data_IF_677529926218
#
_entry.id   IF_677529926218
#
_cell.length_a   1.000
_cell.length_b   1.000
_cell.length_c   1.000
_cell.angle_alpha   90.00
_cell.angle_beta   90.00
_cell.angle_gamma   90.00
#
_symmetry.space_group_name_H-M   'P 1'
#
loop_
_entity.id
_entity.type
_entity.pdbx_description
1 polymer ?
#
# COMPACT_ATOMS: atom_id res chain seq x y z
N UNK A 1 11.77 -6.41 -7.65
CA UNK A 1 12.12 -5.90 -6.04
C UNK A 1 11.24 -5.08 -5.50
N UNK A 2 10.07 -4.83 -5.34
CA UNK A 2 8.83 -4.22 -4.74
C UNK A 2 8.99 -4.24 -2.79
N UNK A 3 9.29 -5.03 -2.40
CA UNK A 3 9.27 -5.36 -0.88
C UNK A 3 10.42 -4.31 -0.27
N UNK A 4 10.52 -3.37 -1.04
CA UNK A 4 11.83 -2.72 0.04
C UNK A 4 11.48 -1.33 0.50
N UNK A 5 10.21 -0.76 0.17
CA UNK A 5 10.16 0.59 0.33
C UNK A 5 9.04 0.16 1.80
N UNK A 6 8.09 -0.18 1.83
CA UNK A 6 7.09 -0.45 2.80
C UNK A 6 8.09 -0.86 4.11
N UNK A 7 9.14 -2.16 4.44
CA UNK A 7 9.55 -2.38 5.27
C UNK A 7 10.78 -1.51 5.56
N UNK A 8 11.20 -0.51 4.41
CA UNK A 8 11.88 0.39 4.94
C UNK A 8 11.19 1.88 5.90
N UNK A 9 9.96 2.01 5.66
CA UNK A 9 9.22 2.62 6.09
C UNK A 9 8.91 2.39 7.90
N UNK A 10 8.48 1.04 8.11
CA UNK A 10 8.10 0.52 9.30
C UNK A 10 9.23 0.57 10.29
N UNK A 11 10.43 0.68 9.55
CA UNK A 11 12.00 0.52 10.67
C UNK A 11 12.39 1.80 11.00
N UNK A 12 11.96 2.81 10.09
CA UNK A 12 12.42 3.94 10.13
C UNK A 12 11.38 4.60 10.89
N UNK A 13 9.37 4.51 10.82
CA UNK A 13 9.14 4.49 11.48
C UNK A 13 9.16 4.33 13.08
N UNK A 14 9.34 3.08 13.56
CA UNK A 14 9.59 2.42 14.42
C UNK A 14 10.67 3.14 15.68
N UNK A 15 11.77 3.13 15.20
CA UNK A 15 13.22 4.16 15.43
C UNK A 15 12.04 5.65 15.97
N UNK A 16 11.88 6.44 15.23
CA UNK A 16 11.22 8.01 15.22
C UNK A 16 10.22 7.64 16.51
N UNK A 17 8.98 6.56 16.35
CA UNK A 17 8.39 6.55 17.19
C UNK A 17 8.85 6.22 18.69
N UNK A 18 10.13 5.28 18.56
CA UNK A 18 11.08 5.45 20.20
C UNK A 18 11.48 6.89 20.67
N UNK A 19 11.98 7.06 19.51
CA UNK A 19 12.54 8.62 19.70
C UNK A 19 11.32 9.69 20.26
N UNK A 20 10.44 9.84 19.35
CA UNK A 20 9.11 10.63 19.91
C UNK A 20 8.91 10.18 21.29
N UNK A 21 8.40 8.78 21.88
CA UNK A 21 7.93 8.46 23.23
C UNK A 21 8.66 8.98 24.06
N UNK A 22 10.21 8.49 24.21
CA UNK A 22 11.28 9.21 24.72
C UNK A 22 11.01 11.04 25.30
N UNK A 23 11.47 11.23 24.15
CA UNK A 23 10.75 12.82 23.98
C UNK A 23 9.25 12.98 25.10
N UNK A 24 8.25 12.28 24.60
CA UNK A 24 6.61 12.53 25.57
C UNK A 24 7.09 12.96 26.64
N UNK A 25 7.54 11.12 26.89
CA UNK A 25 8.52 11.03 28.88
C UNK A 25 8.92 12.36 29.21
N UNK A 26 9.80 12.48 28.76
CA UNK A 26 10.93 13.80 29.16
C UNK A 26 9.95 14.74 29.62
N UNK A 27 9.32 15.23 28.34
CA UNK A 27 8.18 16.67 28.22
C UNK A 27 6.90 16.46 29.76
N UNK A 28 6.73 15.37 29.38
CA UNK A 28 5.40 15.12 30.65
C UNK A 28 5.72 15.28 32.07
N UNK A 29 7.21 14.65 32.17
CA UNK A 29 8.08 14.44 33.27
C UNK A 29 8.43 15.76 33.75
N UNK A 30 9.10 16.90 32.60
CA UNK A 30 9.10 17.77 33.20
C UNK A 30 8.21 19.00 33.81
N UNK A 31 7.07 18.81 32.72
CA UNK A 31 5.87 19.39 33.07
C UNK A 31 5.16 19.14 34.45
N UNK A 32 5.05 18.08 34.96
CA UNK A 32 4.62 17.46 36.21
C UNK A 32 5.50 18.02 37.30
N UNK A 33 7.08 18.31 36.86
CA UNK A 33 7.72 18.50 38.24
C UNK A 33 8.03 20.65 37.89
N UNK A 34 7.25 21.31 37.20
CA UNK A 34 6.86 22.64 36.61
C UNK A 34 8.93 22.89 36.42
N UNK A 35 9.87 22.15 36.29
CA UNK A 35 10.73 22.14 35.34
C UNK A 35 10.94 22.62 33.76
N UNK A 36 9.64 22.33 33.29
CA UNK A 36 10.03 22.58 31.89
C UNK A 36 10.39 23.91 31.56
N UNK A 37 10.91 24.24 30.58
CA UNK A 37 11.55 25.74 30.19
C UNK A 37 11.11 25.33 28.50
N UNK A 38 11.10 26.93 27.90
CA UNK A 38 10.92 27.16 26.32
C UNK A 38 11.82 26.25 25.47
N UNK A 39 13.14 26.12 26.15
CA UNK A 39 14.31 25.15 24.99
C UNK A 39 13.35 23.89 24.67
N UNK A 40 13.20 23.60 26.09
CA UNK A 40 12.42 21.99 26.27
C UNK A 40 11.52 21.72 25.17
N UNK A 41 10.29 22.80 25.10
CA UNK A 41 9.36 22.98 24.02
C UNK A 41 9.56 22.82 22.86
N UNK A 42 10.25 23.40 22.38
CA UNK A 42 11.03 23.58 20.74
C UNK A 42 12.17 22.60 20.97
N UNK A 43 12.63 22.23 21.42
CA UNK A 43 13.11 20.86 21.08
C UNK A 43 12.15 19.96 20.99
N UNK A 44 11.68 19.33 21.79
CA UNK A 44 10.14 18.88 21.55
C UNK A 44 10.10 19.11 20.27
N UNK A 45 9.41 19.82 20.07
CA UNK A 45 8.47 20.66 18.50
C UNK A 45 9.26 19.79 17.36
N UNK A 46 10.49 20.33 17.30
CA UNK A 46 11.54 19.74 16.44
C UNK A 46 11.65 18.43 15.94
N UNK A 47 12.28 17.85 17.44
CA UNK A 47 11.96 16.12 17.20
C UNK A 47 10.86 15.63 16.82
N UNK A 48 9.78 15.46 17.53
CA UNK A 48 8.72 15.27 17.16
C UNK A 48 8.05 15.30 16.00
N UNK A 49 8.34 16.58 14.98
CA UNK A 49 8.34 16.77 14.00
C UNK A 49 8.98 15.69 13.00
N UNK A 50 10.16 15.36 13.11
CA UNK A 50 10.54 13.95 12.12
C UNK A 50 9.12 12.84 12.14
N UNK A 51 8.74 12.27 13.58
CA UNK A 51 8.52 11.11 13.69
C UNK A 51 6.66 11.37 12.79
N UNK A 52 6.28 12.47 12.23
CA UNK A 52 5.07 13.05 11.44
C UNK A 52 5.66 12.97 10.09
N UNK A 53 6.48 13.50 9.33
CA UNK A 53 6.77 13.68 8.80
C UNK A 53 7.16 12.38 7.36
N UNK A 54 7.73 11.61 8.19
CA UNK A 54 7.94 10.33 7.44
C UNK A 54 6.79 10.03 6.89
N UNK A 55 5.46 9.67 7.30
CA UNK A 55 4.48 9.38 6.68
C UNK A 55 3.74 10.33 5.63
N UNK A 56 4.35 11.18 5.93
CA UNK A 56 3.87 12.71 4.70
C UNK A 56 4.54 12.63 3.32
N UNK A 57 5.86 11.98 3.72
CA UNK A 57 7.10 12.12 2.90
C UNK A 57 6.91 10.18 1.85
N UNK A 58 6.30 9.35 2.80
CA UNK A 58 5.98 8.17 2.26
C UNK A 58 4.65 8.33 1.28
N UNK A 59 3.66 8.84 1.79
CA UNK A 59 2.47 9.09 1.13
C UNK A 59 2.52 9.78 -0.16
N UNK A 60 3.65 10.64 0.01
CA UNK A 60 3.78 11.75 -1.47
C UNK A 60 4.70 10.79 -2.57
N UNK A 61 4.85 9.90 -2.24
CA UNK A 61 5.89 8.56 -2.76
C UNK A 61 4.53 7.98 -3.28
N UNK A 62 4.08 7.20 -2.78
CA UNK A 62 3.15 6.51 -2.91
C UNK A 62 2.05 7.69 -4.55
N UNK A 63 1.36 8.20 -3.85
CA UNK A 63 0.30 8.90 -4.60
C UNK A 63 1.24 9.42 -5.76
N UNK A 64 2.19 9.42 -6.13
CA UNK A 64 3.65 9.84 -6.86
C UNK A 64 3.29 8.90 -8.21
N UNK A 65 4.17 7.27 -7.55
CA UNK A 65 4.12 6.78 -8.20
C UNK A 65 3.28 5.60 -7.63
N UNK A 66 2.09 5.35 -8.89
CA UNK A 66 1.21 4.58 -8.82
C UNK A 66 2.14 3.06 -8.51
N UNK A 67 3.13 2.48 -8.63
CA UNK A 67 3.03 1.33 -8.23
C UNK A 67 4.39 0.96 -7.55
N UNK A 68 4.55 2.05 -6.32
CA UNK A 68 4.77 2.18 -4.83
C UNK A 68 4.67 1.03 -4.33
N UNK A 69 3.12 1.02 -3.74
CA UNK A 69 2.59 -0.18 -3.23
C UNK A 69 1.10 -0.09 -3.75
N UNK A 70 0.72 -1.69 -3.44
CA UNK A 70 -0.75 -1.96 -3.52
C UNK A 70 -1.16 -3.16 -3.01
N UNK A 71 -2.79 -3.76 -3.59
CA UNK A 71 -3.17 -4.19 -2.23
C UNK A 71 -3.07 -4.41 -1.26
N UNK A 72 -3.17 -5.05 -0.26
CA UNK A 72 -2.94 -5.60 1.17
C UNK A 72 -1.59 -4.49 2.20
N UNK A 73 -0.82 -4.41 1.09
CA UNK A 73 0.22 -3.70 2.03
C UNK A 73 0.04 -1.86 2.08
N UNK A 74 -0.80 -1.44 0.89
CA UNK A 74 -0.90 0.43 0.31
C UNK A 74 -2.50 0.31 1.66
N UNK A 75 -3.26 -0.88 2.35
CA UNK A 75 -4.17 -0.73 2.79
C UNK A 75 -3.46 -0.55 4.49
N UNK A 76 -2.53 -1.83 4.85
CA UNK A 76 -1.82 -1.82 6.41
C UNK A 76 -1.02 -0.31 6.59
N UNK A 77 -0.48 0.86 5.42
CA UNK A 77 0.14 1.61 5.75
C UNK A 77 -1.00 3.01 5.44
N UNK A 78 -2.08 2.75 4.94
CA UNK A 78 -3.30 3.75 5.40
C UNK A 78 -3.39 3.62 6.44
N UNK A 79 -3.99 2.13 7.73
CA UNK A 79 -4.29 2.17 8.70
C UNK A 79 -2.99 2.54 9.38
N UNK A 80 -1.84 2.04 9.36
CA UNK A 80 -0.82 3.41 9.95
C UNK A 80 -0.55 4.68 9.84
N UNK A 81 -0.62 5.11 8.62
CA UNK A 81 -1.20 6.98 8.24
C UNK A 81 -2.23 7.00 9.52
N UNK A 82 -3.63 6.52 9.67
CA UNK A 82 -4.48 7.02 10.80
C UNK A 82 -4.08 6.96 11.87
N UNK A 83 -3.62 5.92 12.41
CA UNK A 83 -3.09 6.04 14.16
C UNK A 83 -1.81 7.33 13.67
N UNK A 84 -1.47 7.44 12.66
CA UNK A 84 -0.20 8.38 12.82
C UNK A 84 -0.95 9.48 13.30
N UNK A 85 -2.24 9.85 12.22
CA UNK A 85 -2.95 11.17 12.66
C UNK A 85 -3.66 11.50 13.72
N UNK A 86 -4.35 10.13 14.57
CA UNK A 86 -4.49 10.15 15.71
C UNK A 86 -3.52 10.76 16.68
N UNK A 87 -2.51 9.88 16.79
CA UNK A 87 -0.81 10.75 17.74
C UNK A 87 -1.01 12.46 17.46
N UNK A 88 -0.93 12.54 16.14
CA UNK A 88 -1.07 13.77 16.03
C UNK A 88 -2.12 14.77 16.44
N UNK A 89 -3.05 14.40 16.63
CA UNK A 89 -4.04 15.39 17.52
C UNK A 89 -3.79 15.20 18.89
N UNK A 90 -3.23 14.14 19.18
CA UNK A 90 -2.16 14.51 20.38
C UNK A 90 -1.02 15.04 20.99
N UNK A 91 -0.16 15.40 20.21
CA UNK A 91 0.64 15.87 19.99
C UNK A 91 0.05 17.44 19.82
N UNK A 92 -0.99 17.91 18.59
CA UNK A 92 -1.26 19.30 19.11
C UNK A 92 -1.57 19.78 20.03
N UNK A 93 -2.48 19.08 20.79
CA UNK A 93 -2.99 19.00 22.09
C UNK A 93 -1.91 19.37 23.19
N UNK A 94 -1.27 18.44 23.49
CA UNK A 94 0.24 18.51 24.26
C UNK A 94 0.85 19.83 23.95
N UNK A 95 0.60 20.61 22.83
CA UNK A 95 1.68 21.34 22.01
C UNK A 95 1.34 22.72 22.44
N UNK A 96 -0.39 22.95 22.35
CA UNK A 96 -1.33 23.58 22.73
C UNK A 96 -1.03 24.22 24.27
N UNK A 97 -1.49 23.14 25.32
CA UNK A 97 -1.28 23.44 26.20
C UNK A 97 0.23 23.86 26.72
N UNK A 98 1.54 23.42 26.39
CA UNK A 98 2.74 23.88 26.84
C UNK A 98 2.71 25.34 26.51
N UNK A 99 2.68 26.09 24.92
CA UNK A 99 2.63 27.41 24.77
C UNK A 99 2.05 28.01 25.56
N UNK A 100 0.58 27.73 25.77
CA UNK A 100 -0.02 28.31 26.37
C UNK A 100 0.40 29.45 28.07
N UNK A 101 1.13 27.43 28.69
CA UNK A 101 1.45 27.92 29.87
C UNK A 101 2.59 28.66 30.36
N UNK A 102 3.97 28.15 29.02
CA UNK A 102 5.15 28.77 28.95
C UNK A 102 5.89 29.83 27.93
N UNK A 103 4.62 30.26 27.01
CA UNK A 103 5.46 30.58 25.60
C UNK A 103 4.18 32.01 25.64
N UNK A 104 4.43 33.10 26.04
CA UNK A 104 3.71 34.01 25.86
C UNK A 104 3.77 34.67 25.06
N UNK A 105 4.66 34.88 23.98
CA UNK A 105 4.74 35.83 22.61
C UNK A 105 4.71 35.20 21.60
N UNK A 106 4.77 33.61 21.03
CA UNK A 106 4.50 32.81 20.08
C UNK A 106 3.12 32.58 19.56
N UNK A 107 2.10 32.91 19.00
CA UNK A 107 0.62 32.35 18.37
C UNK A 107 1.13 31.19 17.75
N UNK A 108 1.05 30.01 18.24
CA UNK A 108 1.13 28.58 18.22
C UNK A 108 0.02 27.73 16.46
N UNK A 109 -1.03 28.84 16.15
CA UNK A 109 -1.38 28.77 15.08
C UNK A 109 -0.60 29.70 13.56
N UNK A 110 0.35 30.22 13.73
CA UNK A 110 1.37 30.30 13.01
C UNK A 110 2.74 29.41 12.39
N UNK A 111 3.08 28.69 14.15
CA UNK A 111 3.90 27.31 13.79
C UNK A 111 3.67 26.12 13.39
N UNK A 112 2.22 25.83 13.47
CA UNK A 112 2.13 24.38 12.77
C UNK A 112 1.53 25.06 11.00
N UNK A 113 1.99 24.08 10.58
CA UNK A 113 1.63 24.55 8.95
C UNK A 113 0.56 24.26 8.18
N UNK A 114 -0.66 25.05 7.87
CA UNK A 114 -1.72 25.05 7.09
C UNK A 114 -1.87 23.43 6.10
N UNK A 115 -0.57 23.24 5.85
CA UNK A 115 -0.84 22.05 4.55
C UNK A 115 0.14 20.91 5.66
N UNK A 116 0.85 20.68 6.68
CA UNK A 116 0.92 19.26 7.48
C UNK A 116 -0.01 18.51 7.25
N UNK A 117 1.02 16.86 6.36
CA UNK A 117 0.39 15.75 6.65
C UNK A 117 -0.79 15.58 5.51
N UNK A 118 -0.79 16.40 4.87
CA UNK A 118 -1.74 16.59 3.41
C UNK A 118 -1.66 15.25 2.92
N UNK A 119 -0.59 14.90 2.91
CA UNK A 119 -0.41 13.37 1.52
C UNK A 119 -0.55 12.18 2.27
N UNK A 120 -0.70 12.49 3.80
CA UNK A 120 -0.77 11.19 4.78
C UNK A 120 -2.47 10.88 5.09
N UNK A 121 -3.60 12.58 4.87
CA UNK A 121 -5.06 12.17 4.82
C UNK A 121 -5.35 11.91 3.71
N UNK A 122 -4.77 12.01 2.61
CA UNK A 122 -5.29 11.70 1.32
C UNK A 122 -5.26 10.28 1.21
N UNK A 123 -3.72 9.54 1.70
CA UNK A 123 -3.82 7.89 1.71
C UNK A 123 -4.98 7.18 2.48
N UNK A 124 -4.92 7.79 4.01
CA UNK A 124 -5.86 7.34 4.65
C UNK A 124 -7.72 7.45 4.37
N UNK A 125 -7.66 8.57 3.44
CA UNK A 125 -9.03 8.59 2.59
C UNK A 125 -9.73 7.20 1.86
N UNK A 126 -8.27 7.58 1.04
CA UNK A 126 -7.75 6.61 -0.30
C UNK A 126 -8.51 5.32 0.04
N UNK A 127 -7.61 4.64 1.45
CA UNK A 127 -7.38 3.57 1.85
C UNK A 127 -7.65 3.01 2.82
N UNK A 128 -7.97 3.86 4.15
CA UNK A 128 -8.17 3.41 5.14
C UNK A 128 -9.94 3.91 5.41
N UNK A 129 -11.14 3.32 4.78
CA UNK A 129 -12.14 3.89 4.79
C UNK A 129 -12.82 4.06 6.14
N UNK A 130 -12.67 3.25 7.37
CA UNK A 130 -13.37 3.44 8.64
C UNK A 130 -12.80 4.64 9.69
N UNK A 131 -13.85 5.22 10.26
CA UNK A 131 -12.83 6.06 11.41
C UNK A 131 -12.75 7.55 10.69
N UNK A 132 -12.52 8.17 9.23
CA UNK A 132 -12.23 8.89 8.67
C UNK A 132 -13.08 9.96 8.89
N UNK A 133 -14.44 10.40 8.54
CA UNK A 133 -15.31 11.05 9.08
C UNK A 133 -14.83 11.61 10.60
N UNK A 134 -14.86 10.76 11.39
CA UNK A 134 -14.75 11.42 12.75
C UNK A 134 -13.49 11.70 13.16
N UNK A 135 -12.38 11.15 12.54
CA UNK A 135 -10.78 11.67 12.62
C UNK A 135 -10.70 13.12 11.90
N UNK A 136 -11.59 13.24 10.95
CA UNK A 136 -11.61 14.66 10.08
C UNK A 136 -12.59 15.45 11.09
N UNK A 137 -13.79 14.79 11.76
CA UNK A 137 -13.81 16.28 12.91
C UNK A 137 -13.01 16.92 13.76
N UNK A 138 -12.25 15.47 14.48
CA UNK A 138 -11.12 16.20 15.49
C UNK A 138 -10.32 16.88 14.83
N UNK A 139 -9.82 16.88 13.75
CA UNK A 139 -8.68 17.79 12.77
C UNK A 139 -9.49 19.27 13.15
N UNK A 140 -10.81 19.41 12.72
CA UNK A 140 -11.61 20.74 12.44
C UNK A 140 -11.99 21.21 14.08
N UNK A 141 -11.83 20.28 14.65
CA UNK A 141 -11.87 20.49 16.85
C UNK A 141 -11.31 21.52 16.89
N UNK A 142 -9.95 21.14 16.72
CA UNK A 142 -8.38 21.81 16.39
C UNK A 142 -8.00 22.43 15.86
N UNK A 143 -8.69 23.29 15.24
CA UNK A 143 -8.60 24.25 14.30
C UNK A 143 -7.42 23.79 13.04
N UNK A 144 -7.22 22.31 12.74
CA UNK A 144 -6.28 22.23 11.90
C UNK A 144 -6.78 21.56 10.68
N UNK A 145 -5.56 22.01 9.56
CA UNK A 145 -5.95 21.71 8.30
C UNK A 145 -6.39 20.45 7.98
N UNK A 146 -7.86 20.05 7.11
CA UNK A 146 -8.31 19.39 6.37
C UNK A 146 -7.92 18.79 4.88
N UNK A 147 -7.34 19.83 4.17
CA UNK A 147 -7.13 19.81 2.79
C UNK A 147 -7.12 18.03 2.33
N UNK A 148 -6.09 17.12 2.80
CA UNK A 148 -6.31 15.95 2.29
C UNK A 148 -7.53 14.78 2.63
N UNK A 149 -8.36 15.63 3.66
CA UNK A 149 -9.85 15.01 3.94
C UNK A 149 -10.66 15.41 2.85
N UNK A 150 -10.43 16.75 2.35
CA UNK A 150 -11.21 16.93 1.63
C UNK A 150 -11.21 16.49 0.08
N UNK A 151 -10.10 15.77 -0.57
CA UNK A 151 -9.70 15.50 -1.46
C UNK A 151 -10.95 14.52 -1.72
N UNK A 152 -11.63 14.41 -3.21
CA UNK A 152 -12.34 13.56 -3.22
C UNK A 152 -11.58 12.60 -3.44
N UNK A 153 -11.72 11.01 -2.64
CA UNK A 153 -11.22 10.06 -3.17
C UNK A 153 -11.38 9.76 -4.18
N UNK A 154 -10.22 9.93 -5.01
CA UNK A 154 -9.96 9.32 -6.56
C UNK A 154 -10.83 7.61 -6.60
N UNK A 155 -12.27 7.40 -7.02
CA UNK A 155 -12.57 6.57 -6.70
C UNK A 155 -11.54 4.85 -6.71
N UNK A 156 -11.33 4.38 -6.01
CA UNK A 156 -10.70 2.81 -6.90
C UNK A 156 -11.44 2.37 -7.97
N UNK A 157 -12.03 2.69 -8.57
CA UNK A 157 -12.14 2.57 -10.26
C UNK A 157 -11.03 1.63 -10.29
N UNK A 158 -11.29 0.33 -10.91
CA UNK A 158 -9.86 -0.66 -10.90
C UNK A 158 -9.12 0.26 -12.39
N UNK A 159 -8.52 0.90 -11.95
CA UNK A 159 -7.56 1.55 -12.89
C UNK A 159 -6.44 0.54 -13.51
N UNK A 160 -6.99 -0.39 -13.95
CA UNK A 160 -6.28 -1.22 -14.57
C UNK A 160 -6.08 -1.03 -15.66
N UNK A 161 -4.32 -0.61 -15.92
CA UNK A 161 -3.01 0.29 -16.94
C UNK A 161 -3.58 -0.17 -17.74
N UNK A 162 -3.27 0.49 -19.04
CA UNK A 162 -3.36 0.13 -20.43
C UNK A 162 -3.20 -1.05 -20.48
N UNK A 163 -1.64 -1.53 -20.08
CA UNK A 163 -1.46 -2.91 -20.03
C UNK A 163 -2.33 -3.74 -19.65
N UNK A 164 -2.67 -3.92 -18.43
CA UNK A 164 -3.80 -4.62 -17.63
C UNK A 164 -5.38 -4.53 -18.57
N UNK A 165 -5.35 -3.88 -19.14
CA UNK A 165 -6.65 -3.74 -20.12
C UNK A 165 -6.68 -4.65 -21.34
N UNK A 166 -5.37 -4.18 -21.99
CA UNK A 166 -5.08 -4.73 -22.96
C UNK A 166 -4.91 -6.39 -22.81
N UNK A 167 -4.40 -6.57 -21.70
CA UNK A 167 -3.87 -8.23 -21.32
C UNK A 167 -5.32 -8.84 -20.90
N UNK A 168 -6.40 -8.27 -20.46
CA UNK A 168 -7.83 -8.73 -20.55
C UNK A 168 -8.79 -8.98 -21.94
N UNK A 169 -8.00 -7.86 -22.88
CA UNK A 169 -8.76 -7.99 -23.98
C UNK A 169 -8.11 -9.03 -25.07
N UNK A 170 -6.82 -9.16 -24.79
CA UNK A 170 -6.55 -9.99 -25.31
C UNK A 170 -6.65 -11.99 -25.21
N UNK A 171 -6.66 -11.79 -23.83
CA UNK A 171 -6.81 -12.96 -23.42
C UNK A 171 -8.24 -13.32 -23.11
N UNK A 172 -9.13 -12.38 -23.37
CA UNK A 172 -10.74 -12.85 -23.59
C UNK A 172 -10.91 -13.26 -24.49
N UNK A 173 -10.26 -12.88 -25.80
CA UNK A 173 -10.64 -12.97 -26.99
C UNK A 173 -9.78 -14.33 -27.45
N UNK A 174 -8.79 -14.44 -26.99
CA UNK A 174 -7.75 -16.37 -27.19
C UNK A 174 -9.00 -17.16 -26.57
N UNK A 175 -9.23 -16.65 -25.40
CA UNK A 175 -10.25 -17.61 -24.83
C UNK A 175 -11.65 -17.92 -25.40
N UNK A 176 -12.09 -16.83 -25.64
CA UNK A 176 -13.64 -17.01 -26.88
C UNK A 176 -12.85 -18.00 -28.34
N UNK A 177 -11.96 -17.11 -28.62
CA UNK A 177 -11.72 -18.40 -29.98
C UNK A 177 -11.35 -19.50 -29.64
N UNK A 178 -11.26 -20.13 -28.46
CA UNK A 178 -10.32 -21.23 -28.47
C UNK A 178 -12.59 -22.51 -27.74
N UNK A 179 -13.08 -21.71 -27.08
CA UNK A 179 -14.60 -21.90 -26.79
C UNK A 179 -14.95 -22.27 -28.18
N UNK A 180 -14.72 -21.31 -29.43
CA UNK A 180 -15.65 -21.26 -30.75
C UNK A 180 -14.77 -22.47 -31.61
N UNK A 181 -14.05 -22.54 -31.59
CA UNK A 181 -13.20 -23.78 -31.94
C UNK A 181 -13.40 -25.32 -31.65
N UNK A 182 -13.74 -25.20 -30.06
CA UNK A 182 -14.42 -26.53 -29.36
C UNK A 182 -15.36 -26.47 -30.21
N UNK A 183 -16.49 -25.69 -29.85
CA UNK A 183 -18.10 -26.11 -30.53
C UNK A 183 -18.06 -26.42 -31.95
N UNK A 184 -17.00 -26.09 -32.92
CA UNK A 184 -17.23 -26.50 -34.29
C UNK A 184 -16.00 -27.83 -35.07
N UNK A 185 -15.35 -28.29 -33.74
CA UNK A 185 -14.03 -29.19 -34.04
C UNK A 185 -14.29 -29.95 -32.75
N UNK A 186 -15.03 -30.77 -32.58
CA UNK A 186 -15.75 -31.76 -31.53
C UNK A 186 -14.80 -32.72 -31.16
N UNK A 187 -13.54 -33.48 -32.21
CA UNK A 187 -12.83 -34.12 -32.38
C UNK A 187 -11.28 -33.90 -32.82
N UNK A 188 -10.78 -32.98 -31.88
CA UNK A 188 -8.79 -32.59 -32.94
C UNK A 188 -8.60 -33.62 -33.09
N UNK A 189 -7.36 -33.10 -33.61
CA UNK A 189 -6.44 -34.61 -33.84
C UNK A 189 -5.60 -34.42 -32.70
N UNK A 190 -4.76 -35.30 -32.54
CA UNK A 190 -3.51 -35.44 -31.55
C UNK A 190 -2.71 -34.15 -31.64
N UNK A 191 -2.64 -33.70 -32.51
CA UNK A 191 -1.54 -32.40 -33.17
C UNK A 191 -2.46 -30.85 -33.05
N UNK A 192 -3.59 -30.82 -33.21
CA UNK A 192 -4.29 -29.88 -32.87
C UNK A 192 -4.76 -29.56 -31.61
N UNK A 193 -5.12 -31.06 -30.62
CA UNK A 193 -4.67 -30.77 -29.20
C UNK A 193 -3.51 -30.20 -28.20
N UNK A 194 -2.53 -30.42 -28.90
CA UNK A 194 -1.23 -29.67 -28.56
C UNK A 194 -1.19 -28.56 -28.90
N UNK A 195 -1.74 -28.22 -30.16
CA UNK A 195 -1.72 -26.79 -29.85
C UNK A 195 -2.83 -25.70 -29.22
N UNK A 196 -3.68 -26.52 -29.45
CA UNK A 196 -4.91 -25.94 -28.15
C UNK A 196 -4.46 -25.61 -26.81
N UNK A 197 -4.34 -26.33 -26.31
CA UNK A 197 -3.48 -26.43 -25.31
C UNK A 197 -2.32 -25.60 -25.19
N UNK A 198 -1.73 -25.31 -25.97
CA UNK A 198 -0.64 -24.17 -25.44
C UNK A 198 -1.14 -23.29 -25.75
N UNK A 199 -2.26 -22.45 -26.84
CA UNK A 199 -2.70 -21.73 -26.58
C UNK A 199 -3.60 -20.93 -25.30
N UNK A 200 -4.23 -22.25 -25.02
CA UNK A 200 -5.50 -22.12 -23.88
C UNK A 200 -4.12 -21.65 -22.52
N UNK A 201 -3.39 -22.59 -22.08
CA UNK A 201 -2.61 -22.07 -21.29
C UNK A 201 -2.02 -20.33 -21.23
N UNK A 202 -1.51 -20.21 -22.27
CA UNK A 202 -1.23 -18.40 -22.78
C UNK A 202 -1.93 -18.36 -22.64
N UNK A 203 -3.04 -18.34 -23.12
CA UNK A 203 -4.00 -17.23 -22.90
C UNK A 203 -4.93 -17.14 -20.97
N UNK A 204 -4.56 -18.10 -20.54
CA UNK A 204 -5.17 -18.07 -18.59
C UNK A 204 -3.82 -17.34 -18.11
N UNK A 205 -2.59 -17.71 -18.71
CA UNK A 205 -1.54 -16.95 -18.12
C UNK A 205 -1.74 -15.30 -18.22
N UNK A 206 -1.96 -15.02 -19.47
CA UNK A 206 -2.14 -13.51 -19.76
C UNK A 206 -3.45 -12.96 -18.92
N UNK A 207 -4.39 -14.02 -18.87
CA UNK A 207 -5.66 -13.29 -17.72
C UNK A 207 -5.23 -12.90 -16.28
N UNK A 208 -4.36 -14.02 -15.66
CA UNK A 208 -4.06 -14.00 -14.32
C UNK A 208 -2.97 -13.31 -14.30
N UNK A 209 -1.91 -12.46 -15.49
CA UNK A 209 -1.28 -11.71 -15.43
C UNK A 209 -1.40 -10.26 -14.81
N UNK A 210 -2.79 -10.19 -14.82
CA UNK A 210 -3.92 -9.38 -14.56
C UNK A 210 -4.22 -9.36 -12.42
N UNK A 211 -3.86 -9.82 -11.92
CA UNK A 211 -3.76 -10.32 -10.82
C UNK A 211 -2.99 -9.99 -9.96
N UNK A 212 -2.43 -9.20 -8.94
CA UNK A 212 -1.53 -8.86 -8.40
C UNK A 212 -1.70 -10.36 -7.62
N UNK A 213 -0.55 -10.71 -7.63
CA UNK A 213 0.07 -12.15 -6.09
C UNK A 213 -0.48 -13.32 -6.62
N UNK A 214 0.54 -14.35 -6.20
CA UNK A 214 -0.14 -15.56 -5.43
C UNK A 214 0.36 -17.22 -5.87
N UNK A 215 0.68 -16.75 -7.35
CA UNK A 215 1.40 -18.20 -8.43
C UNK A 215 2.36 -18.40 -7.93
N UNK A 216 3.09 -19.00 -7.07
CA UNK A 216 4.59 -19.80 -6.87
C UNK A 216 4.42 -21.33 -7.23
N UNK A 217 4.89 -21.67 -7.80
CA UNK A 217 4.94 -23.40 -8.00
C UNK A 217 6.58 -23.59 -8.59
N UNK A 218 6.80 -24.71 -7.46
CA UNK A 218 8.32 -25.34 -7.59
C UNK A 218 7.98 -26.68 -7.93
N UNK A 219 7.91 -26.69 -9.51
CA UNK A 219 8.36 -28.79 -9.28
C UNK A 219 9.39 -29.01 -9.57
N UNK A 220 9.81 -30.32 -9.13
CA UNK A 220 11.10 -30.62 -8.73
C UNK A 220 10.46 -32.10 -9.54
N UNK A 221 11.49 -32.60 -10.92
CA UNK A 221 11.62 -33.83 -11.61
C UNK A 221 12.46 -34.60 -11.41
N UNK A 222 12.51 -35.83 -12.15
CA UNK A 222 13.55 -36.92 -11.96
C UNK A 222 13.59 -37.30 -13.35
N UNK A 223 14.21 -36.61 -14.47
CA UNK A 223 14.77 -37.38 -15.47
C UNK A 223 16.08 -37.88 -15.89
N UNK A 224 16.21 -39.67 -16.23
CA UNK A 224 17.65 -40.04 -16.11
C UNK A 224 18.28 -39.59 -15.45
N UNK A 225 18.64 -40.07 -14.23
CA UNK A 225 19.12 -39.49 -13.30
C UNK A 225 19.84 -37.85 -12.81
N UNK A 226 19.21 -37.02 -13.79
CA UNK A 226 19.52 -35.43 -12.88
C UNK A 226 17.97 -35.16 -12.95
N UNK A 227 18.18 -34.68 -11.31
CA UNK A 227 17.22 -33.83 -10.89
C UNK A 227 16.97 -32.58 -11.48
N UNK A 228 15.61 -32.06 -12.23
CA UNK A 228 15.54 -30.48 -12.26
C UNK A 228 14.42 -30.41 -11.21
N UNK A 229 15.36 -28.76 -11.28
CA UNK A 229 14.14 -27.57 -10.47
C UNK A 229 13.53 -26.67 -11.37
N UNK A 230 11.95 -26.94 -11.50
CA UNK A 230 11.33 -25.27 -12.62
C UNK A 230 10.96 -24.49 -11.37
N UNK A 231 10.82 -23.27 -11.06
CA UNK A 231 10.46 -22.21 -10.55
C UNK A 231 9.80 -21.38 -11.38
N UNK A 232 8.38 -20.86 -11.18
CA UNK A 232 7.59 -20.15 -11.94
C UNK A 232 7.00 -19.31 -11.11
N UNK A 233 6.71 -18.06 -11.22
CA UNK A 233 5.82 -17.58 -10.54
C UNK A 233 4.77 -16.99 -11.58
N UNK A 234 3.59 -16.01 -10.47
CA UNK A 234 2.62 -15.37 -11.47
C UNK A 234 2.41 -16.19 -12.85
N UNK A 235 1.74 -15.11 -13.58
CA UNK A 235 1.28 -15.48 -14.82
C UNK A 235 2.22 -16.85 -15.38
N UNK A 236 3.19 -17.04 -15.43
CA UNK A 236 4.32 -17.91 -16.03
C UNK A 236 3.93 -19.68 -15.18
N UNK A 237 3.24 -19.35 -13.91
CA UNK A 237 2.90 -20.53 -12.88
C UNK A 237 1.54 -21.26 -13.45
N UNK A 238 0.63 -20.06 -13.52
CA UNK A 238 -1.00 -20.33 -14.33
C UNK A 238 -0.50 -21.27 -15.97
N UNK A 239 0.46 -20.69 -16.42
CA UNK A 239 0.43 -21.05 -18.08
C UNK A 239 1.05 -22.61 -17.49
N UNK A 240 2.52 -22.68 -16.84
CA UNK A 240 2.82 -24.31 -16.76
C UNK A 240 2.19 -25.28 -16.14
N UNK A 241 1.35 -24.91 -14.88
CA UNK A 241 0.23 -25.45 -14.64
C UNK A 241 -0.45 -26.29 -15.82
N UNK A 242 -1.03 -24.85 -16.67
CA UNK A 242 -2.48 -25.63 -17.01
C UNK A 242 -1.48 -26.47 -18.77
N UNK A 243 -0.63 -26.16 -18.66
CA UNK A 243 -0.10 -26.98 -20.01
C UNK A 243 0.56 -27.72 -19.74
N UNK A 244 0.89 -28.28 -17.71
CA UNK A 244 1.34 -29.48 -17.92
C UNK A 244 0.49 -30.29 -17.23
N UNK A 245 -0.56 -29.89 -16.33
CA UNK A 245 -1.32 -30.58 -15.86
C UNK A 245 -3.05 -30.42 -16.68
N UNK A 246 -3.16 -29.88 -17.94
CA UNK A 246 -4.78 -30.01 -18.18
C UNK A 246 -5.10 -31.44 -18.61
N UNK A 247 -5.80 -31.88 -18.27
CA UNK A 247 -6.15 -33.37 -18.39
C UNK A 247 -6.89 -33.35 -19.84
N UNK A 248 -5.92 -33.11 -21.13
CA UNK A 248 -6.50 -34.26 -21.93
C UNK A 248 -5.72 -35.65 -22.40
N UNK A 249 -6.76 -36.23 -21.18
CA UNK A 249 -6.32 -38.00 -21.81
C UNK A 249 -7.62 -38.21 -21.61
N UNK A 250 -8.26 -38.06 -22.33
CA UNK A 250 -9.56 -39.47 -22.41
C UNK A 250 -9.03 -39.89 -24.18
N UNK A 251 -8.25 -40.85 -23.98
CA UNK A 251 -8.14 -41.71 -24.92
C UNK A 251 -7.74 -42.84 -23.94
#
# INVERSE_FOLDING_TARGET
MSNNSYSSFEKEHAQNKETYISLLKDVISKTNNKTIKTEDVLEYLEKATKYFSIAESYSHKILNDKAALKGFAVSSFADDCFAILETYLLHITLLKQLFNSHISHIDLSKAISEKALTNTQRITVQYSKKGVPELKQRFKDLELSTNGFDTKATKSEFNLSMSDRLSLIIGGVGLALILIISLFIPSPTNWQQVVLRAILSLTIGILISTVPGFLHINLTGKILDNRYKIIATGSIAAFVIIYMFNPAFVS
#
